data_IF_902247728361
#
_entry.id   IF_902247728361
#
_cell.length_a   1.000
_cell.length_b   1.000
_cell.length_c   1.000
_cell.angle_alpha   90.00
_cell.angle_beta   90.00
_cell.angle_gamma   90.00
#
_symmetry.space_group_name_H-M   'P 1'
#
loop_
_entity.id
_entity.type
_entity.pdbx_description
1 polymer ?
#
# COMPACT_ATOMS: atom_id res chain seq x y z
N UNK A 1 -4.19 9.57 -8.75
CA UNK A 1 -2.33 10.11 -9.25
C UNK A 1 -1.50 8.85 -8.71
N UNK A 2 -0.90 8.87 -9.02
CA UNK A 2 0.16 7.39 -8.75
C UNK A 2 1.80 8.38 -8.12
N UNK A 3 2.17 7.78 -6.76
CA UNK A 3 2.93 8.13 -5.91
C UNK A 3 3.79 6.96 -5.97
N UNK A 4 5.35 7.10 -5.93
CA UNK A 4 6.73 6.35 -5.66
C UNK A 4 7.62 6.56 -4.51
N UNK A 5 7.26 5.92 -3.95
CA UNK A 5 8.44 6.06 -2.26
C UNK A 5 8.92 4.78 -1.99
N UNK A 6 9.81 5.07 -0.62
CA UNK A 6 10.35 4.22 0.07
C UNK A 6 9.38 3.49 0.67
N UNK A 7 9.42 1.89 1.27
CA UNK A 7 8.70 1.26 1.88
C UNK A 7 8.50 1.67 3.21
N UNK A 8 9.00 2.49 4.02
CA UNK A 8 8.92 2.74 5.22
C UNK A 8 7.96 3.99 5.19
N UNK A 9 7.80 4.99 4.17
CA UNK A 9 6.88 5.86 3.57
C UNK A 9 5.52 5.64 3.69
N UNK A 10 5.49 4.84 2.63
CA UNK A 10 4.73 4.16 1.99
C UNK A 10 3.42 3.55 2.73
N UNK A 11 4.02 2.87 4.18
CA UNK A 11 3.19 2.16 4.76
C UNK A 11 3.08 3.18 6.30
N UNK A 12 3.11 3.97 6.57
CA UNK A 12 2.82 5.47 6.81
C UNK A 12 1.88 5.60 6.60
N UNK A 13 2.01 6.77 4.94
CA UNK A 13 0.93 6.60 4.27
C UNK A 13 -0.45 6.00 4.16
N UNK A 14 -0.13 4.85 3.77
CA UNK A 14 -1.53 3.88 3.77
C UNK A 14 -2.01 3.61 5.53
N UNK A 15 -1.35 3.87 6.35
CA UNK A 15 -1.95 3.96 7.86
C UNK A 15 -2.47 5.04 7.71
N UNK A 16 -2.43 6.09 7.23
CA UNK A 16 -2.87 7.48 8.28
C UNK A 16 -3.82 7.71 6.92
N UNK A 17 -4.36 7.10 5.65
CA UNK A 17 -4.84 7.24 4.54
C UNK A 17 -6.06 6.62 4.92
N UNK A 18 -5.83 5.59 5.84
CA UNK A 18 -7.32 5.06 6.57
C UNK A 18 -7.81 5.15 7.97
N UNK A 19 -7.39 6.36 8.03
CA UNK A 19 -7.68 7.16 9.87
C UNK A 19 -6.48 6.32 10.86
N UNK A 20 -6.03 5.43 10.76
CA UNK A 20 -5.07 5.09 11.66
C UNK A 20 -3.54 5.63 12.17
N UNK A 21 -3.08 5.16 13.06
CA UNK A 21 -1.68 5.88 13.40
C UNK A 21 -0.91 5.81 12.64
N UNK A 22 0.40 6.57 12.16
CA UNK A 22 1.51 6.09 11.39
C UNK A 22 2.00 5.30 11.60
N UNK A 23 2.18 4.74 13.18
CA UNK A 23 2.97 3.95 13.65
C UNK A 23 2.36 2.20 13.29
N UNK A 24 0.74 2.51 12.96
CA UNK A 24 0.29 0.97 13.05
C UNK A 24 0.96 1.05 11.15
N UNK A 25 1.75 1.79 10.63
CA UNK A 25 2.05 1.42 9.43
C UNK A 25 3.13 -0.07 9.20
N UNK A 26 3.57 0.04 10.48
CA UNK A 26 4.59 -1.17 11.14
C UNK A 26 4.20 -2.26 11.13
N UNK A 27 2.66 -2.39 10.78
CA UNK A 27 1.85 -3.83 10.59
C UNK A 27 1.76 -4.28 9.03
N UNK A 28 2.04 -3.50 8.18
CA UNK A 28 2.04 -3.89 6.99
C UNK A 28 3.33 -3.76 6.27
N UNK A 29 3.21 -5.26 5.62
CA UNK A 29 3.93 -5.90 5.26
C UNK A 29 4.51 -5.25 3.52
N UNK A 30 5.58 -4.77 3.17
CA UNK A 30 5.25 -4.28 1.42
C UNK A 30 6.98 -4.34 0.96
N UNK A 31 6.79 -5.05 0.30
CA UNK A 31 7.81 -5.74 -1.22
C UNK A 31 8.12 -4.79 -1.47
N UNK A 32 9.65 -4.71 -2.49
CA UNK A 32 10.09 -3.54 -3.59
C UNK A 32 9.18 -4.26 -4.90
N UNK A 33 8.59 -2.95 -5.87
CA UNK A 33 8.26 -3.26 -6.91
C UNK A 33 6.72 -3.43 -6.81
N UNK A 34 6.31 -3.96 -5.63
CA UNK A 34 4.75 -4.29 -5.44
C UNK A 34 3.69 -3.20 -5.59
N UNK A 35 2.27 -2.93 -6.14
CA UNK A 35 1.21 -2.34 -6.31
C UNK A 35 0.33 -2.56 -5.14
N UNK A 36 0.28 -1.08 -4.51
CA UNK A 36 -0.94 -1.08 -3.44
C UNK A 36 -1.98 0.28 -4.10
N UNK A 37 -3.21 0.44 -3.32
CA UNK A 37 -4.41 0.91 -3.79
C UNK A 37 -4.79 1.37 -2.58
N UNK A 38 -4.86 2.39 -2.22
CA UNK A 38 -5.80 2.88 -1.30
C UNK A 38 -6.99 3.66 -1.99
N UNK A 39 -8.03 3.85 -1.31
CA UNK A 39 -9.40 3.87 -2.26
C UNK A 39 -10.47 4.20 -0.97
N UNK A 40 -11.64 4.28 -1.02
CA UNK A 40 -12.83 3.95 -0.70
C UNK A 40 -13.62 3.11 -0.96
N UNK A 41 -14.39 2.71 0.38
CA UNK A 41 -15.90 1.88 -0.02
C UNK A 41 -17.15 2.76 0.75
N UNK A 42 -18.14 2.73 0.42
CA UNK A 42 -18.81 3.29 0.87
C UNK A 42 -18.98 4.68 1.77
N UNK A 43 -17.74 5.52 0.98
CA UNK A 43 -17.53 6.66 1.96
C UNK A 43 -16.64 6.76 2.94
N UNK A 44 -16.46 5.65 2.94
CA UNK A 44 -15.24 5.10 4.40
C UNK A 44 -13.58 4.78 3.54
N UNK A 45 -12.54 5.92 4.17
CA UNK A 45 -11.24 5.38 3.56
C UNK A 45 -10.82 3.93 3.42
N UNK A 46 -10.41 3.52 2.71
CA UNK A 46 -9.95 1.73 2.79
C UNK A 46 -8.94 1.79 1.53
N UNK A 47 -7.96 0.07 2.08
CA UNK A 47 -7.30 -0.23 1.52
C UNK A 47 -7.76 -1.11 0.43
N UNK A 48 -7.86 -0.89 -0.75
CA UNK A 48 -8.49 -1.82 -1.80
C UNK A 48 -7.73 -2.90 -2.44
N UNK A 49 -6.17 -3.03 -2.04
CA UNK A 49 -5.32 -3.74 -2.68
C UNK A 49 -3.89 -3.44 -2.02
N UNK A 50 -3.12 -4.61 -1.64
CA UNK A 50 -1.92 -4.36 -0.78
C UNK A 50 -1.10 -5.29 -1.31
N UNK A 51 0.40 -4.85 -1.72
CA UNK A 51 1.53 -5.55 -1.82
C UNK A 51 1.30 -6.79 -2.79
N UNK A 52 0.69 -6.12 -4.21
CA UNK A 52 0.24 -6.93 -4.74
C UNK A 52 1.47 -6.94 -5.93
N UNK A 53 2.14 -8.22 -5.64
CA UNK A 53 3.33 -8.27 -6.96
C UNK A 53 3.27 -9.29 -8.13
N UNK A 54 2.10 -9.19 -8.46
CA UNK A 54 1.57 -10.50 -9.49
C UNK A 54 2.07 -10.11 -10.82
N UNK A 55 2.15 -8.99 -11.36
CA UNK A 55 2.92 -8.34 -12.35
C UNK A 55 4.48 -8.69 -12.25
N UNK A 56 4.86 -9.17 -10.94
CA UNK A 56 6.77 -9.56 -11.26
C UNK A 56 6.60 -10.95 -11.44
N UNK A 57 5.42 -11.54 -11.49
CA UNK A 57 5.44 -13.62 -11.83
C UNK A 57 5.83 -13.43 -12.81
N UNK A 58 5.46 -12.79 -13.98
CA UNK A 58 5.96 -12.46 -15.32
C UNK A 58 7.11 -12.25 -15.44
N UNK A 59 7.76 -11.69 -14.81
CA UNK A 59 9.46 -11.00 -15.02
C UNK A 59 10.72 -12.62 -14.97
N UNK A 60 9.66 -13.73 -13.61
CA UNK A 60 11.04 -14.86 -13.89
C UNK A 60 11.43 -15.01 -15.08
N UNK A 61 11.05 -14.85 -16.07
CA UNK A 61 11.14 -15.56 -17.33
C UNK A 61 12.57 -14.99 -18.35
#
# INVERSE_FOLDING_TARGET
AVIFSHGHMSRILAARSVGLDGVAGGLLMLSTATLSIVGREHDRPAIRLWNDGSHLEDADL
#
